data_IF_825044027763
#
_entry.id   IF_825044027763
#
_cell.length_a   1.000
_cell.length_b   1.000
_cell.length_c   1.000
_cell.angle_alpha   90.00
_cell.angle_beta   90.00
_cell.angle_gamma   90.00
#
_symmetry.space_group_name_H-M   'P 1'
#
loop_
_entity.id
_entity.type
_entity.pdbx_description
1 polymer ?
#
# COMPACT_ATOMS: atom_id res chain seq x y z
N UNK A 1 2.49 25.79 7.23
CA UNK A 1 2.42 24.24 6.69
C UNK A 1 1.02 24.97 6.16
N UNK A 2 1.24 24.43 4.80
CA UNK A 2 -0.02 24.44 4.21
C UNK A 2 -1.25 23.87 5.16
N UNK A 3 -2.21 24.30 5.56
CA UNK A 3 -3.68 23.96 6.05
C UNK A 3 -4.49 23.21 4.58
N UNK A 4 -4.42 22.05 5.18
CA UNK A 4 -4.97 20.57 4.31
C UNK A 4 -6.31 20.50 4.86
N UNK A 5 -7.44 20.68 4.40
CA UNK A 5 -8.26 19.89 4.77
C UNK A 5 -9.42 18.63 3.37
N UNK A 6 -10.17 18.38 4.33
CA UNK A 6 -11.17 17.12 3.66
C UNK A 6 -12.19 17.58 2.81
N UNK A 7 -12.57 17.52 1.95
CA UNK A 7 -14.34 17.47 1.71
C UNK A 7 -15.06 15.98 1.22
N UNK A 8 -16.17 15.63 2.28
CA UNK A 8 -16.69 14.45 1.71
C UNK A 8 -18.11 15.60 1.26
N UNK A 9 -18.15 14.81 -0.32
CA UNK A 9 -19.09 15.20 -1.37
C UNK A 9 -19.80 13.79 -1.52
N UNK A 10 -21.22 14.43 -1.33
CA UNK A 10 -22.78 13.13 -1.50
C UNK A 10 -23.34 13.76 -2.57
N UNK A 11 -23.40 12.75 -3.60
CA UNK A 11 -24.22 13.17 -4.94
C UNK A 11 -24.79 12.09 -5.25
N UNK A 12 -25.80 12.41 -6.54
CA UNK A 12 -26.11 11.38 -7.14
C UNK A 12 -25.19 10.38 -8.22
N UNK A 13 -24.47 9.34 -7.84
CA UNK A 13 -23.83 8.64 -9.06
C UNK A 13 -23.37 8.84 -10.43
N UNK A 14 -25.06 9.37 -10.94
CA UNK A 14 -24.76 9.74 -12.50
C UNK A 14 -23.96 10.82 -12.44
N UNK A 15 -24.08 12.11 -11.51
CA UNK A 15 -23.28 13.34 -11.49
C UNK A 15 -21.87 13.17 -11.09
N UNK A 16 -21.59 11.99 -10.44
CA UNK A 16 -19.87 12.03 -9.79
C UNK A 16 -19.69 11.14 -11.19
N UNK A 17 -20.28 10.03 -11.87
CA UNK A 17 -20.10 9.63 -13.21
C UNK A 17 -19.41 10.82 -14.26
N UNK A 18 -20.57 11.40 -14.47
CA UNK A 18 -20.60 12.47 -15.53
C UNK A 18 -19.44 13.68 -15.35
N UNK A 19 -19.88 14.32 -14.22
CA UNK A 19 -18.79 15.45 -13.76
C UNK A 19 -17.54 15.03 -13.13
N UNK A 20 -17.72 13.80 -12.06
CA UNK A 20 -16.18 13.55 -11.56
C UNK A 20 -15.27 12.68 -12.27
N UNK A 21 -15.76 11.63 -12.66
CA UNK A 21 -15.06 10.08 -13.15
C UNK A 21 -14.93 10.76 -14.86
N UNK A 22 -16.17 10.53 -15.93
CA UNK A 22 -15.20 10.68 -16.85
C UNK A 22 -15.17 12.13 -17.18
N UNK A 23 -15.65 13.56 -16.78
CA UNK A 23 -15.02 14.71 -16.53
C UNK A 23 -15.89 14.94 -17.84
N UNK A 24 -16.00 16.68 -17.98
CA UNK A 24 -16.64 17.51 -18.67
C UNK A 24 -15.34 18.15 -20.17
N UNK A 25 -15.80 18.34 -20.94
CA UNK A 25 -15.19 18.94 -22.29
C UNK A 25 -15.13 20.10 -21.89
N UNK A 26 -14.22 20.93 -21.98
CA UNK A 26 -14.34 22.58 -21.78
C UNK A 26 -15.10 23.01 -22.93
N UNK A 27 -14.91 22.91 -24.02
CA UNK A 27 -15.50 23.16 -25.36
C UNK A 27 -16.67 23.50 -25.27
N UNK A 28 -17.50 22.05 -24.67
CA UNK A 28 -18.81 21.80 -24.40
C UNK A 28 -19.47 22.86 -23.38
N UNK A 29 -18.75 24.03 -22.81
CA UNK A 29 -19.47 24.72 -22.07
C UNK A 29 -18.67 25.92 -22.59
N UNK A 30 -20.81 26.93 -22.87
CA UNK A 30 -21.09 27.94 -23.18
C UNK A 30 -20.15 29.22 -22.08
N UNK A 31 -19.01 29.66 -21.87
CA UNK A 31 -18.89 31.00 -20.97
C UNK A 31 -18.42 31.93 -21.45
N UNK A 32 -18.93 33.04 -20.99
CA UNK A 32 -18.58 34.63 -21.69
C UNK A 32 -17.47 35.26 -20.31
N UNK A 33 -17.43 34.47 -19.03
CA UNK A 33 -16.16 34.95 -18.39
C UNK A 33 -14.50 34.84 -18.76
N UNK A 34 -13.99 35.74 -18.87
CA UNK A 34 -12.72 35.61 -19.65
C UNK A 34 -11.58 34.88 -18.75
N UNK A 35 -11.85 35.22 -17.25
CA UNK A 35 -11.20 35.02 -15.84
C UNK A 35 -11.04 33.28 -15.92
N UNK A 36 -12.68 33.05 -16.22
CA UNK A 36 -12.89 31.48 -15.78
C UNK A 36 -12.29 30.57 -16.86
N UNK A 37 -12.52 30.96 -18.47
CA UNK A 37 -11.62 30.62 -19.25
C UNK A 37 -10.43 30.37 -19.12
N UNK A 38 -9.75 31.53 -18.98
CA UNK A 38 -7.92 31.24 -18.93
C UNK A 38 -7.96 29.99 -16.91
N UNK A 39 -8.33 30.21 -16.48
CA UNK A 39 -8.48 29.11 -15.59
C UNK A 39 -8.37 28.15 -15.56
N UNK A 40 -9.39 27.69 -16.53
CA UNK A 40 -9.82 26.21 -16.73
C UNK A 40 -8.37 25.82 -18.05
N UNK A 41 -8.18 26.68 -19.02
CA UNK A 41 -6.96 26.40 -20.08
C UNK A 41 -6.15 25.62 -19.23
N UNK A 42 -5.33 26.84 -18.03
CA UNK A 42 -4.38 26.69 -17.21
C UNK A 42 -4.04 25.32 -16.54
N UNK A 43 -5.42 25.15 -16.11
CA UNK A 43 -4.96 24.21 -15.26
C UNK A 43 -5.43 22.73 -15.82
N UNK A 44 -6.74 22.38 -16.97
CA UNK A 44 -6.52 21.42 -17.89
C UNK A 44 -6.46 20.80 -19.16
N UNK A 45 -5.25 21.25 -19.49
CA UNK A 45 -4.59 21.54 -20.98
C UNK A 45 -5.00 19.94 -22.07
N UNK A 46 -5.73 19.00 -21.19
CA UNK A 46 -5.69 18.09 -21.87
C UNK A 46 -7.87 18.18 -22.50
N UNK A 47 -8.16 19.51 -22.17
CA UNK A 47 -9.61 19.61 -22.70
C UNK A 47 -10.35 19.12 -21.46
N UNK A 48 -10.71 18.41 -20.68
CA UNK A 48 -11.44 17.68 -19.76
C UNK A 48 -10.89 18.16 -18.23
N UNK A 49 -12.24 18.71 -17.94
CA UNK A 49 -12.66 19.37 -16.47
C UNK A 49 -13.24 18.34 -15.89
N UNK A 50 -12.67 18.50 -14.39
CA UNK A 50 -13.67 17.54 -13.40
C UNK A 50 -13.95 18.49 -12.34
N UNK A 51 -15.56 18.39 -12.33
CA UNK A 51 -15.59 19.36 -11.77
C UNK A 51 -17.17 18.85 -10.59
N UNK A 52 -17.08 19.97 -9.46
CA UNK A 52 -18.21 19.37 -8.38
C UNK A 52 -19.12 20.78 -7.85
N UNK A 53 -20.33 20.73 -7.83
CA UNK A 53 -20.78 21.58 -7.37
C UNK A 53 -21.55 21.92 -5.99
N UNK A 54 -22.02 22.92 -4.95
CA UNK A 54 -22.38 23.15 -4.02
C UNK A 54 -23.78 24.08 -4.08
N UNK A 55 -24.81 23.90 -2.94
CA UNK A 55 -25.93 24.64 -2.80
C UNK A 55 -25.67 25.07 -1.84
N UNK A 56 -26.90 26.31 -1.78
CA UNK A 56 -26.85 27.41 -0.30
C UNK A 56 -26.20 26.76 1.23
N UNK A 57 -27.17 25.22 0.90
CA UNK A 57 -27.56 24.91 2.42
C UNK A 57 -25.89 24.81 2.94
N UNK A 58 -24.85 24.41 2.25
CA UNK A 58 -24.01 23.51 2.23
C UNK A 58 -22.32 24.13 1.53
N UNK A 59 -23.00 25.50 1.52
CA UNK A 59 -21.87 26.70 0.78
C UNK A 59 -20.43 26.75 1.21
N UNK A 60 -20.82 26.46 3.10
CA UNK A 60 -19.90 27.06 3.67
C UNK A 60 -18.73 25.83 3.56
N UNK A 61 -18.85 24.71 2.61
CA UNK A 61 -17.89 23.69 2.37
C UNK A 61 -17.17 24.27 1.27
N UNK A 62 -17.78 24.97 0.22
CA UNK A 62 -17.02 25.45 -0.52
C UNK A 62 -16.44 26.96 -0.20
N UNK A 63 -16.95 27.67 1.11
CA UNK A 63 -16.38 28.91 1.68
C UNK A 63 -14.94 28.74 2.23
N UNK A 64 -15.21 27.51 3.01
CA UNK A 64 -13.60 26.41 3.48
C UNK A 64 -12.66 25.98 2.70
N UNK A 65 -13.11 25.55 1.29
CA UNK A 65 -12.45 24.55 0.32
C UNK A 65 -11.71 25.33 0.07
N UNK A 66 -9.85 24.88 0.31
CA UNK A 66 -8.72 25.53 0.01
C UNK A 66 -8.23 24.77 -1.37
N UNK A 67 -7.26 25.46 -2.34
CA UNK A 67 -6.50 24.63 -3.23
C UNK A 67 -5.71 23.43 -2.59
N UNK A 68 -5.29 22.42 -3.32
CA UNK A 68 -5.04 20.65 -2.58
C UNK A 68 -5.61 20.20 -1.74
N UNK A 69 -7.06 20.53 -1.49
CA UNK A 69 -7.70 20.08 -0.05
C UNK A 69 -8.08 18.80 -0.61
N UNK A 70 -8.40 17.29 -0.21
CA UNK A 70 -8.72 16.34 -1.14
C UNK A 70 -10.69 16.37 -0.84
N UNK A 71 -10.48 16.10 -2.00
CA UNK A 71 -12.29 15.57 -2.39
C UNK A 71 -12.76 14.05 -2.08
N UNK A 72 -13.50 13.46 -1.27
CA UNK A 72 -13.85 12.18 -1.23
C UNK A 72 -15.33 12.07 -1.80
N UNK A 73 -15.92 11.40 -2.82
CA UNK A 73 -17.12 11.04 -3.63
C UNK A 73 -17.34 9.85 -2.52
N UNK A 74 -19.00 10.34 -1.76
CA UNK A 74 -19.15 8.92 -1.11
C UNK A 74 -20.47 8.68 -2.07
N UNK A 75 -20.49 7.32 -1.95
CA UNK A 75 -22.06 6.50 -2.77
C UNK A 75 -22.77 5.65 -1.78
N UNK A 76 -23.29 4.87 -1.16
CA UNK A 76 -23.92 3.76 -0.49
C UNK A 76 -22.75 2.94 0.25
N UNK A 77 -22.86 3.58 1.20
CA UNK A 77 -21.73 3.82 2.19
C UNK A 77 -20.16 2.99 1.74
N UNK A 78 -19.98 3.62 0.47
CA UNK A 78 -18.33 3.57 -0.05
C UNK A 78 -18.00 4.99 -0.50
N UNK A 79 -16.43 5.13 -0.18
CA UNK A 79 -15.89 6.59 -1.05
C UNK A 79 -15.83 5.70 -2.34
N UNK A 80 -16.06 6.63 -3.22
CA UNK A 80 -15.37 5.80 -4.46
C UNK A 80 -14.61 6.40 -5.62
N UNK A 81 -14.35 7.78 -5.20
CA UNK A 81 -13.38 8.98 -5.92
C UNK A 81 -12.35 9.93 -5.14
N UNK A 82 -11.47 9.61 -5.21
CA UNK A 82 -11.18 10.38 -4.41
C UNK A 82 -10.06 11.73 -5.76
N UNK A 83 -10.13 13.20 -5.68
CA UNK A 83 -9.16 14.38 -6.22
C UNK A 83 -8.67 15.30 -5.20
N UNK A 84 -8.37 16.31 -5.59
CA UNK A 84 -7.40 17.40 -5.23
C UNK A 84 -8.38 18.43 -6.03
N UNK A 85 -8.82 19.46 -4.64
CA UNK A 85 -9.50 21.34 -5.51
C UNK A 85 -8.14 21.76 -6.18
N UNK A 86 -8.45 22.07 -7.61
CA UNK A 86 -7.53 22.83 -8.33
C UNK A 86 -7.96 24.27 -7.71
N UNK A 87 -8.89 25.00 -8.02
CA UNK A 87 -9.65 26.08 -8.06
C UNK A 87 -10.84 26.02 -7.84
N UNK A 88 -11.75 27.54 -7.04
CA UNK A 88 -13.08 27.33 -7.33
C UNK A 88 -13.51 29.08 -7.91
N UNK A 89 -15.10 28.55 -8.22
CA UNK A 89 -15.64 29.74 -8.86
C UNK A 89 -16.91 29.52 -8.24
N UNK A 90 -17.75 30.76 -8.25
CA UNK A 90 -16.75 32.01 -8.76
C UNK A 90 -15.87 32.41 -8.07
N UNK A 91 -14.51 33.02 -8.75
CA UNK A 91 -13.66 33.83 -7.86
C UNK A 91 -14.26 35.15 -6.78
N UNK A 92 -15.15 35.60 -6.96
CA UNK A 92 -15.83 36.71 -6.69
C UNK A 92 -17.01 36.36 -6.08
N UNK A 93 -17.39 36.01 -4.55
CA UNK A 93 -19.00 35.43 -4.96
C UNK A 93 -20.25 36.92 -4.80
N UNK A 94 -19.66 37.72 -4.57
CA UNK A 94 -20.34 39.21 -4.68
C UNK A 94 -20.33 39.85 -6.09
N UNK A 95 -19.82 39.17 -6.96
CA UNK A 95 -19.60 38.99 -8.62
C UNK A 95 -21.19 38.91 -9.18
N UNK A 96 -21.81 39.53 -9.46
CA UNK A 96 -23.08 39.40 -10.19
C UNK A 96 -23.09 38.49 -11.43
N UNK A 97 -21.92 39.05 -12.37
CA UNK A 97 -21.62 38.16 -13.79
C UNK A 97 -21.00 36.55 -13.56
N UNK A 98 -20.15 36.85 -12.30
CA UNK A 98 -19.39 35.85 -12.35
C UNK A 98 -20.55 34.41 -11.54
N UNK A 99 -21.40 35.19 -10.35
CA UNK A 99 -22.72 34.19 -10.06
C UNK A 99 -23.78 33.78 -11.25
N UNK A 100 -23.62 34.89 -11.91
CA UNK A 100 -24.64 34.21 -13.07
C UNK A 100 -24.16 33.27 -14.14
N UNK A 101 -22.75 33.81 -14.56
CA UNK A 101 -21.57 32.52 -15.08
C UNK A 101 -21.77 30.76 -14.35
N UNK A 102 -21.39 31.18 -13.32
CA UNK A 102 -21.34 29.99 -12.49
C UNK A 102 -23.02 29.00 -12.26
N UNK A 103 -24.15 29.65 -12.04
CA UNK A 103 -24.88 29.37 -12.55
C UNK A 103 -25.44 28.79 -13.82
N UNK A 104 -24.88 29.37 -15.26
CA UNK A 104 -25.44 28.69 -16.44
C UNK A 104 -24.03 27.65 -17.01
N UNK A 105 -23.03 27.66 -15.91
CA UNK A 105 -21.82 26.01 -16.17
C UNK A 105 -22.52 24.86 -15.37
N UNK A 106 -23.41 25.38 -14.24
CA UNK A 106 -24.03 23.94 -13.33
C UNK A 106 -24.99 23.72 -14.08
N UNK A 107 -25.59 24.75 -15.02
CA UNK A 107 -27.56 24.18 -15.56
C UNK A 107 -26.67 23.35 -16.53
N UNK A 108 -25.70 24.10 -17.38
CA UNK A 108 -25.36 23.01 -18.75
C UNK A 108 -24.70 21.74 -18.42
N UNK A 109 -24.11 21.49 -16.89
CA UNK A 109 -23.85 20.28 -16.61
C UNK A 109 -24.97 19.36 -15.98
N UNK A 110 -25.06 19.48 -14.71
CA UNK A 110 -26.48 18.72 -14.27
C UNK A 110 -28.01 19.41 -14.28
N UNK A 111 -28.46 20.54 -14.90
CA UNK A 111 -29.54 21.17 -15.05
C UNK A 111 -30.04 22.00 -13.90
N UNK A 112 -31.31 21.18 -13.68
CA UNK A 112 -31.90 21.90 -12.39
C UNK A 112 -32.88 20.96 -11.93
N UNK A 113 -32.30 21.23 -10.25
CA UNK A 113 -33.52 20.74 -9.35
C UNK A 113 -34.94 20.65 -9.42
N UNK A 114 -35.59 19.95 -8.67
CA UNK A 114 -36.94 20.10 -8.45
C UNK A 114 -37.79 21.45 -8.07
N UNK A 115 -36.80 22.12 -7.71
CA UNK A 115 -36.93 23.22 -6.85
C UNK A 115 -35.84 24.58 -7.95
N UNK A 116 -35.72 24.39 -8.87
CA UNK A 116 -35.32 25.23 -10.15
C UNK A 116 -33.64 25.63 -9.81
N UNK A 117 -33.12 24.74 -8.76
CA UNK A 117 -31.64 25.38 -8.33
C UNK A 117 -30.81 24.53 -8.97
N UNK A 118 -29.93 24.82 -9.19
CA UNK A 118 -28.43 24.58 -9.50
C UNK A 118 -27.52 24.59 -8.63
N UNK A 119 -26.29 23.92 -8.70
CA UNK A 119 -24.86 23.80 -7.83
C UNK A 119 -24.00 24.73 -8.16
N UNK A 120 -24.44 26.42 -8.15
CA UNK A 120 -23.59 27.41 -8.39
C UNK A 120 -22.34 27.54 -7.55
N UNK A 121 -22.31 26.87 -6.97
CA UNK A 121 -20.77 26.89 -6.11
C UNK A 121 -19.59 26.13 -6.88
N UNK A 122 -19.06 26.21 -7.46
CA UNK A 122 -18.08 25.19 -8.05
C UNK A 122 -16.42 25.16 -6.79
N UNK A 123 -16.39 23.96 -7.29
CA UNK A 123 -15.05 23.38 -7.36
C UNK A 123 -13.95 22.39 -8.44
N UNK A 124 -13.13 22.82 -9.21
CA UNK A 124 -12.60 22.31 -10.10
C UNK A 124 -11.33 21.21 -9.47
N UNK A 125 -11.38 19.92 -9.72
CA UNK A 125 -10.75 19.09 -9.09
C UNK A 125 -9.88 18.22 -10.12
N UNK A 126 -8.58 17.95 -9.59
CA UNK A 126 -7.31 17.57 -10.46
C UNK A 126 -6.87 15.85 -9.72
N UNK A 127 -6.50 15.14 -10.55
CA UNK A 127 -5.97 13.99 -9.95
C UNK A 127 -6.57 13.19 -9.38
N UNK A 128 -8.19 12.96 -10.28
CA UNK A 128 -9.56 12.27 -10.04
C UNK A 128 -8.82 11.06 -9.89
N UNK A 129 -9.02 9.60 -8.92
CA UNK A 129 -8.46 8.32 -9.35
C UNK A 129 -9.67 7.64 -8.39
N UNK A 130 -9.77 6.41 -8.54
CA UNK A 130 -11.12 5.35 -7.94
C UNK A 130 -9.62 4.86 -6.74
N UNK A 131 -11.05 4.93 -5.98
CA UNK A 131 -10.35 4.56 -4.51
C UNK A 131 -11.23 3.57 -3.48
N UNK A 132 -10.74 2.49 -3.23
CA UNK A 132 -11.34 1.34 -2.08
C UNK A 132 -11.38 2.08 -0.85
N UNK A 133 -12.42 2.64 -0.14
CA UNK A 133 -12.36 3.45 1.34
C UNK A 133 -13.67 3.00 1.93
N UNK A 134 -14.11 1.96 2.58
CA UNK A 134 -14.93 1.82 3.23
C UNK A 134 -15.73 2.93 4.14
N UNK A 135 -17.08 2.95 4.54
CA UNK A 135 -17.73 3.79 6.13
C UNK A 135 -16.44 3.77 7.07
N UNK A 136 -15.78 2.29 7.10
CA UNK A 136 -15.26 2.05 9.17
C UNK A 136 -13.74 2.25 9.22
N UNK A 137 -12.90 2.52 7.96
CA UNK A 137 -11.93 2.76 7.83
C UNK A 137 -12.13 4.65 7.76
N UNK A 138 -12.63 5.17 6.82
CA UNK A 138 -13.26 6.32 7.15
C UNK A 138 -13.66 6.66 8.65
N UNK A 139 -14.18 5.99 9.04
CA UNK A 139 -14.60 5.99 10.94
C UNK A 139 -13.41 6.12 11.84
N UNK A 140 -12.50 5.18 11.26
CA UNK A 140 -11.47 4.87 12.20
C UNK A 140 -10.47 6.02 12.14
N UNK A 141 -10.34 6.62 10.97
CA UNK A 141 -9.47 7.49 10.07
C UNK A 141 -10.00 9.20 10.41
N UNK A 142 -10.69 9.26 11.09
CA UNK A 142 -11.80 10.20 11.75
C UNK A 142 -12.06 10.61 12.99
N UNK A 143 -11.84 9.54 13.65
CA UNK A 143 -12.93 8.70 14.93
C UNK A 143 -14.21 9.37 14.64
N UNK A 144 -14.74 9.21 14.19
CA UNK A 144 -16.48 8.97 13.56
C UNK A 144 -16.89 7.95 14.03
N UNK A 145 -18.02 7.82 14.12
CA UNK A 145 -18.81 6.68 14.45
C UNK A 145 -20.27 6.57 13.44
N UNK A 146 -20.09 6.59 12.04
CA UNK A 146 -21.38 6.92 11.44
C UNK A 146 -21.67 6.13 10.62
N UNK A 147 -23.04 5.59 10.80
CA UNK A 147 -23.70 3.87 10.33
C UNK A 147 -24.10 4.31 8.80
N UNK A 148 -23.70 5.69 8.40
CA UNK A 148 -23.98 6.18 6.92
C UNK A 148 -23.94 8.33 7.13
N UNK A 149 -23.14 8.23 5.50
CA UNK A 149 -23.29 9.66 5.65
C UNK A 149 -24.81 10.25 4.76
N UNK A 150 -25.27 11.34 5.99
CA UNK A 150 -26.50 12.12 4.87
C UNK A 150 -26.09 12.86 4.52
N UNK A 151 -25.01 14.32 4.65
CA UNK A 151 -24.89 15.49 3.97
C UNK A 151 -23.50 15.64 3.75
N UNK A 152 -23.02 16.31 3.00
CA UNK A 152 -21.84 16.84 2.50
C UNK A 152 -21.00 17.28 3.31
N UNK A 153 -19.85 17.56 4.16
CA UNK A 153 -19.08 17.87 4.98
C UNK A 153 -17.83 18.20 4.67
N UNK A 154 -17.04 19.64 5.47
CA UNK A 154 -15.81 19.67 5.58
C UNK A 154 -15.16 19.07 6.63
N UNK A 155 -13.93 18.69 6.96
CA UNK A 155 -13.23 18.01 7.45
C UNK A 155 -12.21 18.83 7.78
N UNK A 156 -11.67 19.77 9.62
CA UNK A 156 -10.52 20.40 9.28
C UNK A 156 -8.95 18.99 9.99
N UNK A 157 -8.00 20.23 10.09
CA UNK A 157 -6.78 19.10 10.23
C UNK A 157 -6.75 18.03 11.17
N UNK A 158 -7.31 18.68 12.61
CA UNK A 158 -7.31 17.84 13.52
C UNK A 158 -8.16 16.72 13.47
N UNK A 159 -9.22 16.37 12.74
CA UNK A 159 -9.80 15.60 12.25
C UNK A 159 -9.68 14.51 11.02
N UNK A 160 -8.81 15.31 10.12
CA UNK A 160 -8.36 15.23 8.67
C UNK A 160 -6.99 15.25 8.55
N UNK A 161 -6.64 14.67 10.05
CA UNK A 161 -5.16 14.99 9.44
C UNK A 161 -4.54 13.14 9.74
N UNK A 162 -4.72 12.13 9.95
CA UNK A 162 -4.62 11.01 10.11
C UNK A 162 -5.53 10.09 8.78
N UNK A 163 -6.39 10.81 7.92
CA UNK A 163 -7.17 10.63 6.93
C UNK A 163 -6.03 11.20 5.68
N UNK A 164 -6.06 12.78 5.89
CA UNK A 164 -4.91 13.00 4.69
C UNK A 164 -3.64 12.45 4.85
N UNK A 165 -2.91 11.77 6.22
CA UNK A 165 -1.51 11.18 5.91
C UNK A 165 -1.77 9.62 5.30
N UNK A 166 -3.24 8.93 5.78
CA UNK A 166 -3.66 8.04 4.96
C UNK A 166 -3.28 8.49 3.25
N UNK A 167 -4.33 9.28 2.88
CA UNK A 167 -4.37 9.63 1.69
C UNK A 167 -3.19 9.90 0.53
N UNK A 168 -2.45 10.75 1.41
CA UNK A 168 -1.32 11.32 0.82
C UNK A 168 -0.22 9.87 0.58
N UNK A 169 -0.36 9.06 1.42
CA UNK A 169 0.82 8.09 1.26
C UNK A 169 0.21 6.65 0.26
N UNK A 170 -1.30 6.76 0.14
CA UNK A 170 -2.08 5.52 -0.75
C UNK A 170 -2.15 6.45 -2.02
N UNK A 171 -2.38 7.55 -1.93
CA UNK A 171 -2.77 8.52 -3.53
C UNK A 171 -2.27 9.40 -3.48
N UNK A 172 -0.59 9.46 -3.47
CA UNK A 172 0.21 10.87 -3.56
C UNK A 172 0.37 11.70 -5.01
N UNK A 173 -0.31 12.92 -4.92
CA UNK A 173 -0.06 13.85 -5.86
C UNK A 173 1.27 13.90 -6.72
N UNK A 174 0.88 14.41 -8.24
CA UNK A 174 2.22 14.56 -9.02
C UNK A 174 3.74 15.40 -8.82
N UNK A 175 3.03 16.62 -8.05
CA UNK A 175 4.11 17.09 -7.21
C UNK A 175 4.78 16.44 -6.52
N UNK A 176 4.05 15.54 -5.09
CA UNK A 176 4.85 15.31 -4.55
C UNK A 176 5.19 13.82 -5.03
N UNK A 177 5.14 13.03 -6.05
CA UNK A 177 5.63 12.19 -6.76
C UNK A 177 7.06 12.47 -7.29
N UNK A 178 7.78 13.32 -7.73
CA UNK A 178 8.34 14.13 -8.46
C UNK A 178 9.40 14.51 -6.68
N UNK A 179 8.81 15.00 -5.70
CA UNK A 179 9.83 15.02 -4.32
C UNK A 179 10.14 13.90 -4.03
N UNK A 180 9.07 13.04 -3.65
CA UNK A 180 9.37 11.44 -3.12
C UNK A 180 10.18 11.19 -4.39
N UNK A 181 10.29 11.25 -5.53
CA UNK A 181 11.33 10.44 -6.37
C UNK A 181 12.74 11.43 -6.02
N UNK A 182 12.86 12.38 -5.75
CA UNK A 182 14.18 13.14 -5.10
C UNK A 182 14.88 12.46 -4.02
N UNK A 183 13.73 12.92 -3.38
CA UNK A 183 13.93 12.46 -1.83
C UNK A 183 14.38 10.74 -2.00
N UNK A 184 14.20 9.97 -3.06
CA UNK A 184 14.40 8.43 -3.06
C UNK A 184 15.57 8.23 -3.62
N UNK A 185 16.12 9.26 -4.56
CA UNK A 185 17.15 8.95 -5.43
C UNK A 185 18.28 10.13 -4.09
N UNK A 186 18.18 10.52 -2.98
CA UNK A 186 19.11 11.27 -2.08
C UNK A 186 18.86 10.17 -1.15
N UNK A 187 17.96 9.39 -0.80
CA UNK A 187 18.08 8.34 0.15
C UNK A 187 19.01 6.57 -0.64
N UNK A 188 19.23 6.73 -1.79
CA UNK A 188 19.57 5.92 -2.90
C UNK A 188 21.46 5.35 -2.44
N UNK A 189 22.12 6.48 -2.60
CA UNK A 189 23.28 7.04 -2.08
C UNK A 189 23.67 6.65 -0.82
N UNK A 190 22.91 6.62 0.28
CA UNK A 190 23.16 6.11 1.45
C UNK A 190 22.77 4.52 1.45
N UNK A 191 22.07 3.86 0.69
CA UNK A 191 21.34 2.38 0.65
C UNK A 191 22.86 1.89 -0.31
N UNK A 192 22.85 2.22 -1.18
CA UNK A 192 24.64 1.47 -1.76
C UNK A 192 25.50 1.07 -0.72
N UNK A 193 25.77 1.98 0.17
CA UNK A 193 27.27 1.48 0.57
C UNK A 193 26.61 0.17 2.19
N UNK A 194 25.55 -0.22 2.55
CA UNK A 194 25.50 -0.83 3.13
C UNK A 194 24.99 -2.34 2.35
N UNK A 195 24.36 -2.24 1.16
CA UNK A 195 24.66 -3.54 0.52
C UNK A 195 26.04 -3.87 -0.12
N UNK A 196 26.54 -3.36 0.13
CA UNK A 196 28.41 -3.36 -0.88
C UNK A 196 29.06 -4.42 -0.12
N UNK A 197 28.35 -5.06 1.27
CA UNK A 197 29.05 -6.07 2.38
C UNK A 197 28.80 -7.68 1.97
N UNK A 198 27.45 -7.81 1.50
CA UNK A 198 27.59 -9.69 0.84
C UNK A 198 27.88 -9.77 -0.17
N UNK A 199 28.99 -10.95 -0.89
CA UNK A 199 29.65 -11.38 -1.70
C UNK A 199 28.62 -11.89 -3.06
N UNK A 200 28.10 -11.72 -3.81
CA UNK A 200 27.46 -12.69 -5.14
C UNK A 200 27.32 -13.87 -5.44
N UNK A 201 29.20 -14.46 -4.94
CA UNK A 201 29.55 -15.36 -5.46
C UNK A 201 28.84 -17.03 -5.13
N UNK A 202 28.52 -16.59 -3.74
CA UNK A 202 28.06 -17.72 -2.88
C UNK A 202 26.52 -18.14 -3.36
N UNK A 203 25.60 -16.76 -3.70
CA UNK A 203 24.46 -17.27 -3.75
C UNK A 203 23.59 -17.74 -4.93
N UNK A 204 24.52 -17.57 -6.24
CA UNK A 204 24.44 -17.84 -7.68
C UNK A 204 24.45 -19.79 -7.68
N UNK A 205 25.47 -20.03 -7.14
CA UNK A 205 25.93 -21.40 -6.81
C UNK A 205 24.63 -22.12 -6.23
N UNK A 206 25.11 -21.73 -5.04
CA UNK A 206 24.00 -22.30 -3.89
C UNK A 206 22.64 -22.86 -4.23
N UNK A 207 21.76 -21.70 -4.61
CA UNK A 207 20.47 -21.84 -5.67
C UNK A 207 20.72 -22.59 -6.62
N UNK A 208 21.56 -22.56 -7.80
CA UNK A 208 21.85 -23.87 -8.75
C UNK A 208 21.80 -25.14 -8.14
N UNK A 209 22.81 -25.43 -7.11
CA UNK A 209 22.42 -26.85 -6.92
C UNK A 209 21.86 -27.08 -6.24
N UNK A 210 20.88 -26.38 -5.43
CA UNK A 210 19.34 -26.22 -4.74
C UNK A 210 18.63 -26.90 -5.86
N UNK A 211 18.81 -26.03 -7.14
CA UNK A 211 17.47 -26.94 -8.05
C UNK A 211 18.24 -27.95 -8.42
N UNK A 212 19.43 -28.17 -8.72
CA UNK A 212 20.21 -29.42 -9.33
C UNK A 212 19.24 -30.46 -8.36
N UNK A 213 19.80 -30.16 -6.91
CA UNK A 213 19.23 -31.53 -5.95
C UNK A 213 17.57 -31.59 -5.80
N UNK A 214 16.70 -30.75 -5.83
CA UNK A 214 15.23 -30.36 -6.21
C UNK A 214 14.75 -29.88 -7.45
N UNK A 215 15.00 -30.82 -8.60
CA UNK A 215 14.56 -30.31 -9.68
C UNK A 215 13.02 -30.50 -9.85
N UNK A 216 12.44 -30.74 -9.16
CA UNK A 216 10.36 -30.53 -9.23
C UNK A 216 10.46 -29.27 -8.89
N UNK A 217 11.46 -28.97 -7.92
CA UNK A 217 10.83 -27.34 -7.35
C UNK A 217 11.55 -26.11 -7.82
N UNK A 218 12.40 -26.61 -8.97
CA UNK A 218 13.56 -25.82 -9.02
C UNK A 218 12.32 -24.51 -9.42
N UNK A 219 11.23 -24.50 -10.75
CA UNK A 219 10.41 -23.07 -10.84
C UNK A 219 9.97 -22.46 -9.75
N UNK A 220 9.64 -23.34 -8.53
CA UNK A 220 9.14 -22.08 -7.26
C UNK A 220 10.24 -21.86 -6.81
N UNK A 221 11.60 -22.58 -6.52
CA UNK A 221 13.35 -22.21 -6.06
C UNK A 221 13.41 -20.74 -6.82
N UNK A 222 13.42 -20.90 -8.51
CA UNK A 222 13.50 -19.51 -8.63
C UNK A 222 13.14 -18.44 -8.51
N UNK A 223 11.73 -18.32 -8.78
CA UNK A 223 10.70 -17.74 -8.41
C UNK A 223 10.74 -16.77 -6.62
N UNK A 224 10.75 -17.73 -5.80
CA UNK A 224 11.15 -17.33 -4.65
C UNK A 224 11.82 -16.95 -4.55
N UNK A 225 13.27 -17.24 -5.02
CA UNK A 225 14.32 -16.46 -4.68
C UNK A 225 14.59 -15.00 -5.27
N UNK A 226 13.87 -14.86 -7.05
CA UNK A 226 13.42 -13.78 -7.21
C UNK A 226 12.92 -12.65 -6.41
N UNK A 227 11.67 -12.97 -5.76
CA UNK A 227 10.85 -12.61 -5.02
C UNK A 227 11.68 -12.02 -3.76
N UNK A 228 12.32 -12.98 -2.84
CA UNK A 228 13.19 -12.63 -1.89
C UNK A 228 14.34 -11.46 -1.90
N UNK A 229 14.94 -11.82 -3.40
CA UNK A 229 15.96 -10.38 -3.64
C UNK A 229 15.15 -8.86 -4.03
N UNK A 230 14.19 -9.29 -4.69
CA UNK A 230 13.10 -8.27 -5.04
C UNK A 230 13.08 -7.67 -3.50
N UNK A 231 12.77 -7.76 -2.25
CA UNK A 231 12.69 -7.52 -1.20
C UNK A 231 11.03 -7.99 -0.60
N UNK A 232 10.52 -8.96 -1.34
CA UNK A 232 9.36 -9.15 -0.69
C UNK A 232 10.05 -10.52 0.40
N UNK A 233 9.08 -10.78 1.51
CA UNK A 233 8.79 -11.94 2.45
C UNK A 233 7.55 -12.45 1.60
N UNK A 234 8.29 -14.26 1.80
CA UNK A 234 7.34 -15.14 1.32
C UNK A 234 6.57 -15.90 2.15
N UNK A 235 5.20 -16.57 1.24
CA UNK A 235 4.29 -17.33 1.34
C UNK A 235 4.02 -18.74 0.71
N UNK A 236 5.05 -19.84 1.18
CA UNK A 236 4.13 -21.15 0.32
C UNK A 236 3.10 -21.62 0.84
N UNK A 237 2.08 -21.60 -0.03
CA UNK A 237 1.08 -22.43 0.06
C UNK A 237 0.69 -23.98 -0.72
N UNK A 238 -0.41 -24.58 0.09
CA UNK A 238 -0.54 -25.91 -0.87
C UNK A 238 -1.30 -26.91 -0.18
N UNK A 239 -1.51 -27.98 -0.39
CA UNK A 239 -1.65 -29.28 0.74
C UNK A 239 -1.24 -29.66 1.64
N UNK A 240 -1.75 -30.23 2.39
CA UNK A 240 -0.62 -30.83 3.59
C UNK A 240 0.51 -31.94 2.98
N UNK A 241 1.61 -32.12 3.57
CA UNK A 241 2.82 -33.17 3.11
C UNK A 241 3.28 -32.68 1.54
N UNK A 242 2.94 -31.29 1.28
CA UNK A 242 3.76 -31.25 -0.09
C UNK A 242 5.46 -30.37 0.26
N UNK A 243 5.66 -30.70 1.39
CA UNK A 243 7.16 -29.91 1.36
C UNK A 243 7.99 -29.04 1.66
N UNK A 244 6.54 -27.56 2.11
CA UNK A 244 6.56 -26.40 1.84
C UNK A 244 7.52 -26.02 3.22
N UNK A 245 7.36 -26.88 3.99
CA UNK A 245 8.39 -26.64 5.45
C UNK A 245 9.87 -27.14 5.28
N UNK A 246 10.01 -28.27 4.30
CA UNK A 246 11.26 -28.56 4.01
C UNK A 246 11.89 -27.66 2.65
N UNK A 247 10.90 -26.96 1.64
CA UNK A 247 11.57 -25.79 1.04
C UNK A 247 12.14 -24.60 1.43
N UNK A 248 11.03 -24.45 2.26
CA UNK A 248 11.88 -23.10 3.18
C UNK A 248 13.11 -22.96 4.10
N UNK A 249 13.10 -24.20 5.02
CA UNK A 249 14.40 -24.64 5.38
C UNK A 249 16.01 -24.54 4.28
N UNK A 250 15.14 -25.71 3.39
CA UNK A 250 16.57 -25.94 2.37
C UNK A 250 16.96 -24.18 1.62
N UNK A 251 16.06 -23.17 1.05
CA UNK A 251 16.20 -22.02 0.81
C UNK A 251 16.90 -21.08 1.58
N UNK A 252 16.46 -21.31 3.00
CA UNK A 252 17.25 -20.57 4.65
C UNK A 252 18.45 -21.15 4.17
N UNK A 253 18.62 -22.36 4.05
CA UNK A 253 20.08 -22.98 4.50
C UNK A 253 20.90 -22.97 3.28
N UNK A 254 20.86 -22.17 2.34
CA UNK A 254 21.41 -21.83 1.03
C UNK A 254 22.28 -20.22 1.32
N UNK A 255 20.97 -19.52 1.70
CA UNK A 255 21.32 -18.17 2.10
C UNK A 255 21.84 -17.27 2.88
N UNK A 256 21.03 -18.05 4.31
CA UNK A 256 21.74 -17.58 5.26
C UNK A 256 22.53 -18.54 5.71
N UNK A 257 22.76 -19.82 5.74
CA UNK A 257 24.09 -20.92 5.82
C UNK A 257 23.13 -22.12 7.04
N UNK A 258 23.46 -23.01 6.95
CA UNK A 258 23.09 -23.75 7.75
C UNK A 258 22.48 -23.50 9.32
N UNK A 259 21.44 -23.60 9.81
CA UNK A 259 20.83 -23.08 11.31
C UNK A 259 20.93 -21.82 11.61
N UNK A 260 21.51 -21.00 10.53
CA UNK A 260 21.32 -19.57 10.49
C UNK A 260 20.17 -19.26 10.13
N UNK A 261 18.85 -19.68 11.07
CA UNK A 261 17.68 -19.21 11.13
C UNK A 261 16.46 -19.77 11.83
N UNK A 262 15.47 -19.15 12.29
CA UNK A 262 14.78 -19.45 13.28
C UNK A 262 13.34 -20.09 12.34
N UNK A 263 12.70 -21.49 12.79
CA UNK A 263 11.22 -21.98 12.72
C UNK A 263 10.23 -21.23 14.05
N UNK A 264 9.35 -20.78 13.34
CA UNK A 264 8.15 -20.84 14.65
C UNK A 264 7.02 -21.54 14.21
N UNK A 265 6.29 -22.39 14.80
CA UNK A 265 4.76 -22.84 14.25
C UNK A 265 4.18 -21.44 14.96
N UNK A 266 2.95 -21.03 13.93
CA UNK A 266 2.06 -19.87 14.52
C UNK A 266 0.93 -20.91 15.30
N UNK A 267 0.34 -20.10 15.87
CA UNK A 267 -1.14 -20.65 16.64
C UNK A 267 -1.69 -19.37 16.93
N UNK A 268 -3.33 -19.70 17.22
CA UNK A 268 -4.36 -18.76 17.87
C UNK A 268 -3.81 -18.01 19.16
N UNK A 269 -3.34 -18.24 19.69
CA UNK A 269 -3.06 -17.71 20.63
C UNK A 269 -1.58 -17.18 20.83
N UNK A 270 -1.27 -16.67 19.75
CA UNK A 270 -0.15 -15.86 19.23
C UNK A 270 -0.58 -14.22 19.31
N UNK A 271 -0.06 -13.09 20.14
CA UNK A 271 0.01 -11.98 20.75
C UNK A 271 1.04 -11.25 19.99
N UNK A 272 0.50 -10.12 20.20
CA UNK A 272 2.02 -8.96 20.07
C UNK A 272 2.46 -8.82 20.85
N UNK A 273 3.00 -9.52 22.30
CA UNK A 273 3.89 -9.84 23.31
C UNK A 273 4.66 -11.07 22.72
N UNK A 274 4.01 -11.87 22.16
CA UNK A 274 4.46 -13.03 21.41
C UNK A 274 5.86 -12.71 20.50
N UNK A 275 5.28 -11.69 19.74
CA UNK A 275 5.97 -11.61 18.01
C UNK A 275 6.70 -10.37 18.61
N UNK A 276 6.46 -9.55 19.32
CA UNK A 276 7.33 -8.29 19.57
C UNK A 276 8.06 -8.45 20.77
N UNK A 277 7.37 -8.80 21.99
CA UNK A 277 7.70 -8.64 23.49
C UNK A 277 7.08 -7.60 23.91
N UNK A 278 7.30 -7.98 25.32
CA UNK A 278 6.50 -6.92 26.39
C UNK A 278 6.98 -7.17 28.19
N UNK A 279 6.54 -6.23 29.04
CA UNK A 279 7.35 -5.76 30.26
C UNK A 279 6.52 -6.89 31.15
N UNK A 280 7.59 -7.74 31.78
CA UNK A 280 7.35 -8.65 33.16
C UNK A 280 8.28 -8.29 33.95
N UNK A 281 7.04 -8.83 35.13
CA UNK A 281 7.69 -8.53 36.57
C UNK A 281 8.15 -9.73 36.91
N UNK A 282 9.47 -9.36 37.52
CA UNK A 282 10.53 -10.84 37.61
C UNK A 282 10.94 -10.67 39.17
N UNK A 283 10.92 -10.88 40.27
CA UNK A 283 11.68 -10.63 41.42
C UNK A 283 11.31 -9.30 41.66
N UNK A 284 10.05 -8.47 41.85
CA UNK A 284 10.16 -7.20 41.75
C UNK A 284 11.12 -6.28 40.78
N UNK A 285 11.69 -6.64 40.17
CA UNK A 285 11.67 -5.84 39.21
C UNK A 285 11.09 -5.90 37.24
N UNK A 286 10.96 -4.89 36.45
CA UNK A 286 9.98 -5.04 35.70
C UNK A 286 11.38 -5.05 34.18
N UNK A 287 11.18 -6.18 33.54
CA UNK A 287 12.00 -6.99 32.31
C UNK A 287 11.35 -7.12 31.33
N UNK A 288 11.85 -6.78 30.15
CA UNK A 288 11.37 -7.00 28.88
C UNK A 288 11.98 -8.21 28.38
N UNK A 289 10.77 -8.93 28.02
CA UNK A 289 10.93 -10.13 27.63
C UNK A 289 10.74 -9.60 25.64
N UNK A 290 11.50 -9.97 25.12
CA UNK A 290 11.80 -10.12 23.35
C UNK A 290 10.88 -11.03 22.86
N UNK A 291 10.07 -10.58 21.78
CA UNK A 291 9.56 -11.54 21.15
C UNK A 291 9.79 -12.49 20.13
N UNK A 292 9.36 -12.94 19.27
CA UNK A 292 10.21 -14.20 18.32
C UNK A 292 10.19 -13.20 17.00
N UNK A 293 9.90 -11.89 16.70
CA UNK A 293 10.84 -10.91 15.21
C UNK A 293 11.48 -10.44 15.92
N UNK A 294 11.34 -9.99 17.27
CA UNK A 294 12.65 -9.33 17.68
C UNK A 294 13.56 -9.57 17.87
N UNK A 295 13.82 -10.50 18.30
CA UNK A 295 14.84 -12.01 18.56
C UNK A 295 15.56 -12.34 17.29
N UNK A 296 14.74 -12.97 16.09
CA UNK A 296 15.32 -13.18 14.85
C UNK A 296 16.01 -11.98 14.16
N UNK A 297 15.11 -10.33 14.45
CA UNK A 297 15.59 -9.22 13.92
C UNK A 297 17.32 -9.09 14.41
N UNK A 298 17.22 -9.21 15.82
CA UNK A 298 18.55 -9.34 16.82
C UNK A 298 19.92 -9.96 16.01
N UNK A 299 19.52 -11.17 16.21
CA UNK A 299 20.09 -12.00 15.38
C UNK A 299 20.17 -11.79 14.30
N UNK A 300 19.84 -11.49 13.12
CA UNK A 300 19.88 -11.05 11.80
C UNK A 300 21.18 -9.78 12.04
N UNK A 301 21.05 -8.74 12.35
CA UNK A 301 22.20 -7.85 12.36
C UNK A 301 23.45 -8.57 13.05
N UNK A 302 23.09 -9.36 14.22
CA UNK A 302 24.69 -10.23 14.42
C UNK A 302 25.32 -10.87 13.47
N UNK A 303 24.17 -11.63 12.92
CA UNK A 303 24.72 -12.26 11.72
C UNK A 303 25.21 -12.04 10.69
N UNK A 304 24.63 -10.53 10.05
CA UNK A 304 25.42 -9.97 8.63
C UNK A 304 26.68 -9.63 9.42
N UNK A 305 26.76 -8.88 10.86
CA UNK A 305 28.34 -8.10 11.22
C UNK A 305 28.97 -9.64 10.88
N UNK A 306 28.68 -10.54 12.24
CA UNK A 306 29.90 -11.70 12.44
C UNK A 306 29.87 -12.46 10.82
N UNK A 307 29.17 -13.02 10.03
CA UNK A 307 29.33 -13.99 9.41
C UNK A 307 28.70 -13.60 7.71
N UNK A 308 28.63 -12.14 7.37
CA UNK A 308 28.07 -11.33 5.95
C UNK A 308 26.82 -12.31 5.66
N UNK A 309 26.28 -12.70 6.45
CA UNK A 309 25.03 -13.89 5.93
C UNK A 309 23.68 -13.14 6.93
N UNK A 310 22.38 -12.90 6.33
CA UNK A 310 21.19 -12.81 6.99
C UNK A 310 20.87 -13.67 7.87
N UNK A 311 19.78 -13.33 8.63
CA UNK A 311 19.24 -14.54 9.82
C UNK A 311 17.54 -14.40 9.65
N UNK A 312 17.16 -15.45 9.23
CA UNK A 312 15.48 -14.84 8.32
C UNK A 312 14.50 -16.13 9.37
N UNK A 313 13.30 -15.91 9.38
CA UNK A 313 12.14 -16.02 10.24
C UNK A 313 11.08 -17.16 9.12
N UNK A 314 11.42 -18.15 9.31
CA UNK A 314 10.22 -18.90 9.20
C UNK A 314 9.14 -19.16 9.88
N UNK A 315 7.81 -18.98 9.46
CA UNK A 315 6.15 -19.37 9.89
C UNK A 315 5.66 -20.50 9.89
N UNK A 316 6.08 -21.13 10.20
CA UNK A 316 4.46 -22.52 9.97
C UNK A 316 3.40 -22.40 10.53
N UNK A 317 2.44 -22.75 9.30
CA UNK A 317 1.04 -22.87 9.28
C UNK A 317 0.75 -21.19 9.95
N UNK A 318 1.10 -20.52 8.92
CA UNK A 318 0.62 -19.09 9.29
C UNK A 318 -0.70 -18.16 9.28
N UNK A 319 -1.45 -19.32 8.79
CA UNK A 319 -2.62 -19.30 8.51
C UNK A 319 -3.47 -19.77 9.88
N UNK A 320 -3.14 -19.99 10.99
CA UNK A 320 -3.43 -20.54 12.06
C UNK A 320 -3.58 -19.20 13.31
N UNK A 321 -2.32 -18.32 12.98
CA UNK A 321 -2.32 -17.29 14.02
C UNK A 321 -3.73 -15.97 13.05
N UNK A 322 -3.78 -15.00 14.32
CA UNK A 322 -4.72 -13.86 14.11
C UNK A 322 -3.01 -12.91 13.71
N UNK A 323 -3.04 -12.53 12.70
CA UNK A 323 -1.87 -11.77 12.22
C UNK A 323 -1.91 -10.17 12.66
N UNK A 324 -3.09 -9.94 12.63
CA UNK A 324 -3.37 -8.07 12.86
C UNK A 324 -2.96 -8.25 14.24
N UNK A 325 -3.76 -9.14 14.94
CA UNK A 325 -3.32 -8.85 16.35
C UNK A 325 -1.86 -8.84 16.94
N UNK A 326 -0.95 -10.36 15.98
CA UNK A 326 0.03 -10.78 16.76
C UNK A 326 0.91 -9.75 15.87
N UNK A 327 1.07 -9.21 14.64
CA UNK A 327 1.91 -8.03 14.23
C UNK A 327 1.97 -6.89 14.72
N UNK A 328 0.41 -6.31 15.08
CA UNK A 328 -0.02 -5.41 15.76
C UNK A 328 0.83 -3.59 14.66
N UNK A 329 1.54 -2.83 14.91
CA UNK A 329 1.87 -2.21 14.67
C UNK A 329 3.27 -2.55 13.38
N UNK A 330 4.17 -3.31 13.96
CA UNK A 330 5.52 -4.26 13.17
C UNK A 330 4.97 -4.51 12.05
N UNK A 331 4.16 -5.02 11.64
CA UNK A 331 3.31 -5.41 10.42
C UNK A 331 3.44 -4.80 9.04
N UNK A 332 3.07 -3.38 9.65
CA UNK A 332 3.46 -1.95 8.67
C UNK A 332 5.44 -2.06 7.95
N UNK A 333 6.11 -2.52 9.15
CA UNK A 333 7.42 -2.59 8.94
C UNK A 333 8.45 -4.22 8.05
N UNK A 334 7.34 -4.76 7.54
CA UNK A 334 7.81 -6.14 7.20
C UNK A 334 8.11 -5.38 5.84
N UNK A 335 7.44 -4.43 5.16
CA UNK A 335 7.26 -3.50 3.94
C UNK A 335 8.62 -2.89 4.02
N UNK A 336 9.79 -2.96 3.01
CA UNK A 336 10.61 -2.75 3.29
C UNK A 336 10.78 -1.15 3.23
N UNK A 337 10.02 -0.40 2.71
CA UNK A 337 9.71 1.31 2.72
C UNK A 337 9.51 1.24 4.51
N UNK A 338 9.08 1.25 4.95
CA UNK A 338 8.56 1.22 6.55
C UNK A 338 9.42 0.45 7.66
N UNK A 339 10.91 0.76 7.05
CA UNK A 339 12.30 -0.54 7.98
C UNK A 339 12.66 0.64 9.04
N UNK A 340 12.57 2.07 8.24
CA UNK A 340 13.43 2.95 9.03
C UNK A 340 12.58 3.21 10.97
N UNK A 341 11.57 2.84 10.90
CA UNK A 341 10.89 3.14 12.07
C UNK A 341 11.29 2.00 13.03
N UNK A 342 11.76 1.96 14.43
CA UNK A 342 12.07 1.43 15.44
C UNK A 342 10.91 0.26 15.60
N UNK A 343 11.44 -1.12 16.05
CA UNK A 343 10.27 -2.20 16.11
C UNK A 343 9.62 -1.84 17.21
N UNK A 344 10.28 -1.21 18.30
CA UNK A 344 9.88 -1.01 19.71
C UNK A 344 10.44 0.60 19.82
N UNK A 345 9.59 1.69 19.72
CA UNK A 345 9.90 2.50 21.17
C UNK A 345 10.39 3.07 22.52
N UNK A 346 11.29 2.30 22.61
CA UNK A 346 11.32 2.48 24.03
C UNK A 346 13.00 1.83 24.69
N UNK A 347 13.24 1.94 25.96
CA UNK A 347 14.61 1.91 26.33
C UNK A 347 15.64 0.86 25.59
N UNK A 348 15.19 -0.23 25.21
CA UNK A 348 16.12 -1.40 24.11
C UNK A 348 16.43 -0.93 23.20
N UNK A 349 16.47 0.76 23.23
CA UNK A 349 17.44 1.02 21.59
C UNK A 349 16.43 1.17 20.75
N UNK A 350 17.05 1.78 19.12
CA UNK A 350 16.50 2.06 18.04
C UNK A 350 16.49 0.44 17.01
N UNK A 351 16.03 -0.51 17.52
CA UNK A 351 16.26 -1.78 16.83
C UNK A 351 15.14 -2.17 15.47
N UNK A 352 15.77 -1.44 14.43
CA UNK A 352 15.19 -1.44 12.89
C UNK A 352 15.24 -3.14 12.78
N UNK A 353 14.21 -2.79 11.67
CA UNK A 353 14.96 -4.63 10.86
C UNK A 353 15.63 -4.01 9.55
N UNK A 354 16.89 -5.35 10.01
CA UNK A 354 17.55 -4.76 8.74
C UNK A 354 16.76 -5.38 7.04
N UNK A 355 17.16 -4.65 6.19
CA UNK A 355 16.70 -4.71 4.95
C UNK A 355 16.88 -5.68 4.50
N UNK A 356 17.92 -6.76 4.74
CA UNK A 356 18.14 -8.62 3.80
C UNK A 356 17.50 -9.25 5.27
N UNK A 357 16.82 -8.81 6.18
CA UNK A 357 15.86 -9.57 6.81
C UNK A 357 14.17 -9.69 6.05
N UNK A 358 14.31 -11.56 6.10
CA UNK A 358 13.28 -11.77 5.49
C UNK A 358 11.92 -13.15 6.34
N UNK A 359 10.81 -12.88 6.07
CA UNK A 359 9.92 -13.60 6.55
C UNK A 359 9.90 -15.02 5.61
N UNK A 360 9.77 -16.26 5.41
CA UNK A 360 9.37 -17.40 4.63
C UNK A 360 8.43 -18.03 5.77
N UNK A 361 6.40 -17.90 5.37
CA UNK A 361 5.63 -18.11 5.79
C UNK A 361 5.32 -19.65 5.18
N UNK A 362 4.72 -20.68 5.91
CA UNK A 362 3.91 -21.57 4.91
C UNK A 362 2.37 -22.01 5.52
N UNK A 363 1.45 -22.13 4.50
CA UNK A 363 0.15 -22.38 4.51
C UNK A 363 -0.22 -23.38 3.92
N UNK A 364 -1.57 -24.12 4.57
CA UNK A 364 -2.10 -25.51 4.19
C UNK A 364 -3.15 -24.49 3.80
N UNK A 365 -3.64 -25.28 2.13
CA UNK A 365 -4.70 -24.90 1.52
C UNK A 365 -6.39 -25.27 1.87
N UNK A 366 -6.20 -25.94 2.49
CA UNK A 366 -7.56 -26.65 2.87
C UNK A 366 -8.26 -26.06 4.35
N UNK A 367 -7.43 -24.91 4.53
CA UNK A 367 -8.14 -23.89 5.43
C UNK A 367 -8.65 -22.74 4.64
N UNK A 368 -9.68 -22.95 3.86
CA UNK A 368 -9.89 -22.37 2.76
C UNK A 368 -10.87 -20.71 3.31
N UNK A 369 -11.22 -21.06 4.42
CA UNK A 369 -11.50 -19.79 5.14
C UNK A 369 -10.72 -18.66 5.75
N UNK A 370 -9.56 -18.96 5.73
CA UNK A 370 -8.48 -18.09 6.42
C UNK A 370 -7.82 -17.18 5.21
N UNK A 371 -7.53 -18.00 4.35
CA UNK A 371 -6.92 -17.25 3.15
C UNK A 371 -7.47 -16.44 2.40
N UNK A 372 -8.94 -15.63 2.82
CA UNK A 372 -9.79 -14.97 2.60
C UNK A 372 -10.00 -13.57 3.74
N UNK A 373 -9.64 -14.35 4.91
CA UNK A 373 -9.30 -13.66 6.22
C UNK A 373 -8.01 -12.61 6.15
N UNK A 374 -6.98 -13.19 5.49
CA UNK A 374 -5.94 -12.45 5.54
C UNK A 374 -6.17 -11.22 4.88
N UNK A 375 -6.23 -10.21 5.34
CA UNK A 375 -5.90 -8.70 4.68
C UNK A 375 -5.66 -8.20 3.48
N UNK A 376 -6.09 -7.62 2.42
CA UNK A 376 -5.64 -7.01 1.36
C UNK A 376 -4.09 -6.40 1.93
N UNK A 377 -3.70 -6.19 2.62
CA UNK A 377 -2.74 -5.66 3.14
C UNK A 377 -1.21 -6.34 3.76
N UNK A 378 -2.18 -7.79 4.10
CA UNK A 378 -0.67 -8.43 4.14
C UNK A 378 -0.17 -9.12 2.73
N UNK A 379 -1.13 -9.73 1.80
CA UNK A 379 -1.06 -10.44 0.30
C UNK A 379 -0.13 -9.06 -0.45
N UNK A 380 0.13 -7.93 0.25
CA UNK A 380 0.86 -6.81 -0.56
C UNK A 380 2.70 -7.03 0.37
N UNK A 381 2.55 -7.32 1.14
CA UNK A 381 3.83 -7.47 1.44
C UNK A 381 4.37 -8.99 1.35
N UNK A 382 4.30 -9.73 0.83
CA UNK A 382 4.49 -11.54 0.35
C UNK A 382 4.12 -11.63 -0.84
N UNK A 383 5.29 -12.19 -1.44
CA UNK A 383 4.76 -13.09 -2.67
C UNK A 383 4.56 -14.41 -2.53
N UNK A 384 3.16 -15.03 -3.00
CA UNK A 384 2.65 -16.49 -2.49
C UNK A 384 3.11 -17.07 -3.92
N UNK A 385 3.14 -18.17 -3.39
CA UNK A 385 3.60 -19.66 -4.29
C UNK A 385 3.42 -20.76 -4.16
N UNK A 386 2.87 -21.20 -4.75
CA UNK A 386 2.15 -22.98 -4.65
C UNK A 386 2.67 -23.76 -4.96
N UNK A 387 2.78 -24.85 -3.80
CA UNK A 387 3.78 -25.82 -3.80
C UNK A 387 2.59 -27.00 -4.35
N UNK A 388 3.30 -27.65 -5.60
CA UNK A 388 2.17 -28.94 -5.76
C UNK A 388 3.02 -29.77 -4.92
N UNK A 389 1.85 -31.16 -4.81
CA UNK A 389 2.01 -32.61 -4.26
C UNK A 389 3.07 -33.09 -5.06
N UNK A 390 4.06 -33.92 -4.74
CA UNK A 390 4.77 -34.72 -5.34
C UNK A 390 3.85 -36.12 -5.63
N UNK A 391 3.40 -36.65 -4.84
CA UNK A 391 2.17 -37.92 -5.07
C UNK A 391 1.79 -37.69 -6.30
N UNK A 392 0.78 -36.25 -6.75
CA UNK A 392 -0.32 -36.57 -7.59
C UNK A 392 0.41 -36.51 -8.81
N UNK A 393 0.51 -37.39 -9.58
CA UNK A 393 0.85 -37.62 -10.81
C UNK A 393 -0.52 -37.41 -11.05
N UNK A 394 -1.04 -37.16 -12.26
CA UNK A 394 -2.22 -36.87 -13.55
C UNK A 394 -3.37 -37.53 -12.86
N UNK A 395 -4.40 -36.55 -13.00
CA UNK A 395 -5.82 -36.99 -12.82
C UNK A 395 -6.36 -35.91 -11.78
N UNK A 396 -6.10 -35.51 -10.72
CA UNK A 396 -6.96 -34.34 -10.32
C UNK A 396 -6.99 -33.02 -10.47
N UNK A 397 -7.95 -32.73 -11.43
CA UNK A 397 -7.89 -31.08 -11.38
C UNK A 397 -8.00 -30.69 -10.18
N UNK A 398 -7.26 -30.00 -9.37
CA UNK A 398 -7.31 -29.07 -8.53
C UNK A 398 -7.99 -27.66 -9.22
N UNK A 399 -9.27 -27.47 -8.61
CA UNK A 399 -9.88 -26.69 -9.19
C UNK A 399 -9.33 -25.44 -8.06
N UNK A 400 -8.47 -24.68 -9.63
CA UNK A 400 -7.56 -23.57 -9.68
C UNK A 400 -8.37 -22.68 -8.45
N UNK A 401 -7.29 -22.08 -7.29
CA UNK A 401 -8.45 -20.97 -6.05
C UNK A 401 -7.95 -19.74 -7.61
N UNK A 402 -9.58 -19.51 -7.79
CA UNK A 402 -9.60 -18.03 -8.30
C UNK A 402 -9.20 -17.20 -7.41
N UNK A 403 -8.01 -17.08 -7.47
CA UNK A 403 -7.62 -15.77 -7.41
C UNK A 403 -7.82 -14.38 -8.59
N UNK A 404 -8.42 -13.81 -8.35
CA UNK A 404 -8.83 -13.03 -9.28
C UNK A 404 -8.20 -12.75 -10.20
N UNK A 405 -7.86 -12.11 -11.34
CA UNK A 405 -7.52 -12.31 -12.29
C UNK A 405 -6.84 -10.89 -12.21
N UNK A 406 -7.46 -9.85 -11.88
CA UNK A 406 -7.12 -8.36 -11.12
C UNK A 406 -6.37 -8.25 -10.25
N UNK A 407 -5.74 -9.55 -9.40
CA UNK A 407 -5.04 -9.51 -8.34
C UNK A 407 -3.46 -9.50 -8.76
N UNK A 408 -3.78 -10.95 -9.62
CA UNK A 408 -2.77 -11.36 -10.41
C UNK A 408 -2.56 -10.68 -11.59
N UNK A 409 -3.02 -9.61 -12.07
CA UNK A 409 -3.10 -8.67 -13.10
C UNK A 409 -1.70 -7.78 -12.42
N UNK A 410 -2.46 -6.71 -11.24
CA UNK A 410 -1.86 -5.75 -10.51
C UNK A 410 -0.30 -6.98 -10.30
N UNK A 411 -0.09 -7.70 -10.34
CA UNK A 411 1.40 -8.71 -10.18
C UNK A 411 1.92 -8.08 -11.51
N UNK A 412 1.47 -8.71 -12.47
CA UNK A 412 2.53 -8.48 -13.32
C UNK A 412 2.92 -6.92 -14.21
N UNK A 413 1.85 -6.14 -14.11
CA UNK A 413 2.14 -4.88 -14.35
C UNK A 413 3.23 -4.21 -14.50
N UNK A 414 3.97 -3.81 -13.30
CA UNK A 414 4.98 -3.22 -12.71
C UNK A 414 6.28 -3.60 -14.06
N UNK A 415 6.15 -3.01 -14.83
CA UNK A 415 7.00 -3.09 -16.02
C UNK A 415 8.33 -2.20 -15.69
N UNK A 416 8.40 -1.22 -14.76
CA UNK A 416 9.29 -0.79 -13.88
C UNK A 416 9.92 -1.43 -12.98
N UNK A 417 9.45 -2.20 -12.59
CA UNK A 417 10.11 -3.44 -11.52
C UNK A 417 10.81 -4.21 -12.28
N UNK A 418 10.14 -4.43 -13.57
CA UNK A 418 10.93 -5.97 -14.81
C UNK A 418 12.12 -4.79 -15.20
N UNK A 419 12.14 -4.10 -15.51
CA UNK A 419 12.98 -3.27 -15.97
C UNK A 419 14.56 -2.87 -14.72
N UNK A 420 13.90 -2.72 -13.71
CA UNK A 420 14.67 -2.31 -12.27
C UNK A 420 14.98 -3.81 -11.56
N UNK A 421 14.40 -4.74 -12.05
CA UNK A 421 14.80 -6.45 -11.98
C UNK A 421 16.00 -6.60 -13.40
N UNK A 422 16.14 -6.44 -14.29
CA UNK A 422 16.73 -6.38 -15.12
C UNK A 422 18.10 -5.70 -15.09
N UNK A 423 18.02 -4.10 -14.56
CA UNK A 423 19.22 -3.58 -14.22
C UNK A 423 19.75 -4.14 -13.52
N UNK A 424 19.29 -4.20 -12.15
CA UNK A 424 19.90 -4.70 -10.71
C UNK A 424 20.53 -6.28 -10.80
N UNK A 425 19.94 -7.17 -12.05
CA UNK A 425 20.30 -8.26 -11.95
C UNK A 425 21.49 -8.05 -12.92
N UNK A 426 21.47 -6.88 -14.11
CA UNK A 426 22.62 -6.68 -14.78
C UNK A 426 23.53 -6.20 -14.02
N UNK A 427 23.67 -5.30 -13.21
CA UNK A 427 24.71 -4.99 -11.95
C UNK A 427 25.00 -6.05 -11.23
N UNK A 428 24.29 -6.63 -10.75
CA UNK A 428 25.16 -7.38 -10.06
C UNK A 428 25.55 -8.66 -10.95
N UNK A 429 26.05 -8.74 -12.09
CA UNK A 429 26.29 -9.65 -12.99
C UNK A 429 27.34 -8.58 -14.05
N UNK A 430 27.67 -7.79 -14.19
CA UNK A 430 28.21 -7.24 -15.40
C UNK A 430 29.76 -6.53 -14.65
N UNK A 431 29.97 -6.60 -12.91
CA UNK A 431 31.42 -6.11 -12.92
C UNK A 431 32.24 -7.52 -12.72
N UNK A 432 32.92 -7.65 -13.84
CA UNK A 432 34.16 -8.26 -14.23
C UNK A 432 34.23 -7.95 -15.69
N UNK A 433 35.21 -6.69 -15.59
CA UNK A 433 36.32 -6.21 -16.59
C UNK A 433 36.41 -4.93 -16.44
N UNK A 434 37.39 -4.46 -15.43
CA UNK A 434 38.65 -3.82 -16.07
C UNK A 434 39.62 -3.70 -14.51
N UNK A 435 40.61 -3.56 -14.87
CA UNK A 435 42.12 -3.01 -13.52
C UNK A 435 41.91 -4.32 -12.16
#
# INVERSE_FOLDING_TARGET
MERLGVIVALGKPEHIEESVKNGVEITAIRTSDPELREALNQNYPNGIMHVWGFKRPVKYIWDDAGQGDFVLFYHDRQFIYVGTVSFKYPFNPDDAQQMETSTDVATQIWGTDTDGETWKYLIFIKEVKEIDLDLVSFNQSTGYAFSALRKSMYLTDQKAGQLIHRLKKVYPTSSQQETLAQLEAQKRDNYVTELEQVSPAYFSEGVRNLCNEEPWFAPVIKNVVASLLAGKNIILYGPPGTSKTYLSKKICEVICGKDNFRIETANAEWSNYDIVGGYILKGGETQFKEGILLQAVKKCIESIQQYDKPYWLIIDELNRANLDLAFGKVFTQLDMEYRETPIVEDELGDIRIPLSFRIIATMNTYDRAILFSLGYAFIRRFALYSVKSILLTENQTYESLNIDPAILGQIETDTRLKEKISSAVKQHFTMKRDN
#
